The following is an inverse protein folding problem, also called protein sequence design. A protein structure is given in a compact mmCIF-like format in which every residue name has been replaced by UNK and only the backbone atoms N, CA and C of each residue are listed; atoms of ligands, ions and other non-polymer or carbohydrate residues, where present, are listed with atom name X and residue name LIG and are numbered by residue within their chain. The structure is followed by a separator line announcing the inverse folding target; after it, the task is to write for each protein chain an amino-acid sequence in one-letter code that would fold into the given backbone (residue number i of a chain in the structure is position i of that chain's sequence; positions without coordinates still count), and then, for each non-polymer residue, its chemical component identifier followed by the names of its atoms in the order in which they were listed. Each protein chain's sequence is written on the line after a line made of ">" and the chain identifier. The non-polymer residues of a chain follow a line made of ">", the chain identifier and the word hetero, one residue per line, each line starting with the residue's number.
data_IF_805269436310
#
_entry.id   IF_805269436310
#
_cell.length_a   1.000
_cell.length_b   1.000
_cell.length_c   1.000
_cell.angle_alpha   90.00
_cell.angle_beta   90.00
_cell.angle_gamma   90.00
#
_symmetry.space_group_name_H-M   'P 1'
#
loop_
_entity.id
_entity.type
_entity.pdbx_description
1 polymer ?
#
# COMPACT_ATOMS: atom_id res chain seq x y z
N UNK A 1 7.60 6.76 -10.18
CA UNK A 1 9.50 6.06 -10.01
C UNK A 1 8.91 4.67 -10.88
N UNK A 2 9.68 4.31 -11.78
CA UNK A 2 10.08 3.13 -12.39
C UNK A 2 11.25 2.75 -11.95
N UNK A 3 11.22 1.40 -10.95
CA UNK A 3 12.21 0.85 -10.92
C UNK A 3 12.71 -0.39 -12.18
N UNK A 4 14.26 -0.20 -12.33
CA UNK A 4 15.03 -1.23 -12.99
C UNK A 4 14.75 -2.36 -13.33
N UNK A 5 13.72 -3.18 -12.75
CA UNK A 5 13.18 -4.27 -13.02
C UNK A 5 11.93 -4.27 -14.13
N UNK A 6 11.55 -3.01 -14.53
CA UNK A 6 9.60 -3.06 -15.40
C UNK A 6 8.40 -3.47 -14.69
N UNK A 7 9.03 -2.26 -12.66
CA UNK A 7 7.65 -2.36 -12.06
C UNK A 7 7.82 -1.10 -11.91
N UNK A 8 6.17 -1.18 -11.12
CA UNK A 8 5.84 0.87 -10.67
C UNK A 8 4.85 0.42 -9.60
N UNK A 9 4.82 1.29 -8.64
CA UNK A 9 3.69 0.63 -7.44
C UNK A 9 2.41 1.45 -8.31
N UNK A 10 1.99 1.21 -7.76
CA UNK A 10 0.50 0.69 -7.82
C UNK A 10 -0.74 1.83 -6.56
N UNK A 11 -0.08 1.25 -6.13
CA UNK A 11 -0.25 1.79 -4.76
C UNK A 11 0.46 1.43 -2.99
N UNK A 12 -0.07 1.76 -2.21
CA UNK A 12 0.03 1.54 -0.96
C UNK A 12 -0.63 1.29 0.46
N UNK A 13 -1.39 0.96 0.92
CA UNK A 13 -2.58 0.55 1.75
C UNK A 13 -1.79 0.45 3.03
N UNK A 14 -2.53 0.85 3.94
CA UNK A 14 -2.29 0.94 5.55
C UNK A 14 -3.83 0.56 6.40
N UNK A 15 -3.69 -0.55 7.11
CA UNK A 15 -4.20 -1.09 8.10
C UNK A 15 -5.19 -0.15 8.70
N UNK A 16 -6.38 0.09 9.03
CA UNK A 16 -6.88 1.66 9.78
C UNK A 16 -7.81 0.73 10.29
N UNK A 17 -8.60 1.62 11.35
CA UNK A 17 -9.35 1.11 11.98
C UNK A 17 -10.85 1.30 11.53
N UNK A 18 -12.29 0.74 11.65
CA UNK A 18 -13.16 0.43 10.61
C UNK A 18 -13.56 1.47 10.00
N UNK A 19 -14.31 1.70 8.95
CA UNK A 19 -14.56 3.35 8.77
C UNK A 19 -13.45 4.48 8.08
N UNK A 20 -12.16 4.01 8.41
CA UNK A 20 -11.34 4.44 8.53
C UNK A 20 -11.27 6.36 9.05
N UNK A 21 -11.44 6.89 10.31
CA UNK A 21 -11.51 7.63 11.22
C UNK A 21 -10.14 8.30 10.78
N UNK A 22 -8.91 7.87 10.42
CA UNK A 22 -8.14 8.24 10.03
C UNK A 22 -7.70 9.11 8.98
N UNK A 23 -8.95 9.14 8.45
CA UNK A 23 -8.61 10.04 7.00
C UNK A 23 -8.87 11.40 7.38
N UNK A 24 -9.55 11.33 8.52
CA UNK A 24 -9.63 13.15 9.34
C UNK A 24 -8.14 13.77 9.12
N UNK A 25 -6.90 13.02 9.64
CA UNK A 25 -5.46 13.13 9.85
C UNK A 25 -4.93 13.60 8.27
N UNK A 26 -5.86 12.81 7.47
CA UNK A 26 -5.41 13.40 6.08
C UNK A 26 -5.86 14.68 5.66
N UNK A 27 -6.89 14.96 5.88
CA UNK A 27 -7.59 15.96 5.47
C UNK A 27 -7.22 17.28 6.17
N UNK A 28 -6.79 16.87 7.56
CA UNK A 28 -5.91 18.44 8.31
C UNK A 28 -5.19 19.19 7.69
N UNK A 29 -4.03 17.79 6.57
CA UNK A 29 -3.12 18.37 5.89
C UNK A 29 -3.17 18.81 4.78
N UNK A 30 -4.42 18.95 4.04
CA UNK A 30 -4.85 19.12 2.46
C UNK A 30 -5.39 17.71 1.69
N UNK A 31 -5.03 16.86 2.20
CA UNK A 31 -5.61 15.66 1.32
C UNK A 31 -7.41 15.35 1.78
N UNK A 32 -7.89 16.04 1.28
CA UNK A 32 -9.25 16.30 1.60
C UNK A 32 -9.84 16.18 0.35
N UNK A 33 -9.68 15.84 -0.67
CA UNK A 33 -10.71 15.28 -1.49
C UNK A 33 -11.28 14.05 -1.00
N UNK A 34 -12.93 14.14 -2.16
CA UNK A 34 -13.11 13.09 -1.90
C UNK A 34 -13.00 11.30 -1.59
N UNK A 35 -13.09 10.95 -0.80
CA UNK A 35 -12.07 9.21 -1.06
C UNK A 35 -12.64 8.51 -1.80
N UNK A 36 -12.18 7.81 -2.32
CA UNK A 36 -12.86 6.74 -3.08
C UNK A 36 -13.01 5.26 -2.29
N UNK A 37 -14.46 4.87 -2.27
CA UNK A 37 -14.66 3.83 -0.99
C UNK A 37 -14.95 2.64 -1.70
N UNK A 38 -14.40 1.58 -1.37
CA UNK A 38 -15.24 0.36 -2.27
C UNK A 38 -14.94 -0.86 -1.33
N UNK A 39 -15.96 -1.63 -1.49
CA UNK A 39 -15.56 -2.99 -0.40
C UNK A 39 -15.10 -4.60 -1.42
N UNK A 40 -14.68 -5.19 -1.13
CA UNK A 40 -13.83 -6.43 -1.34
C UNK A 40 -14.87 -7.43 -1.22
N UNK A 41 -15.89 -7.65 -1.59
CA UNK A 41 -17.07 -8.81 -1.54
C UNK A 41 -16.15 -10.22 -1.76
N UNK A 42 -16.23 -10.98 -0.84
CA UNK A 42 -15.32 -12.22 -0.11
C UNK A 42 -14.59 -12.03 0.25
N UNK A 43 -13.89 -11.25 0.26
CA UNK A 43 -12.56 -10.66 0.61
C UNK A 43 -12.57 -10.44 2.57
N UNK A 44 -13.85 -10.00 2.69
CA UNK A 44 -13.94 -9.16 3.79
C UNK A 44 -13.42 -7.78 4.28
N UNK A 45 -12.90 -6.70 3.47
CA UNK A 45 -12.06 -5.67 3.53
C UNK A 45 -13.03 -5.01 3.02
N UNK A 46 -12.74 -3.56 3.66
CA UNK A 46 -13.14 -2.59 2.68
C UNK A 46 -12.44 -1.45 2.93
N UNK A 47 -12.17 -0.08 1.81
CA UNK A 47 -11.35 0.32 1.81
C UNK A 47 -11.64 2.13 1.61
N UNK A 48 -10.91 3.39 1.90
CA UNK A 48 -11.23 4.54 1.23
C UNK A 48 -9.45 5.07 0.56
N UNK A 49 -9.77 5.26 -0.51
CA UNK A 49 -8.40 5.62 -1.17
C UNK A 49 -8.23 7.18 -1.18
N UNK A 50 -7.06 7.70 -1.23
CA UNK A 50 -6.71 8.73 -0.93
C UNK A 50 -5.45 8.84 -2.05
N UNK A 51 -5.45 9.93 -3.45
CA UNK A 51 -5.65 9.89 -4.59
C UNK A 51 -4.84 10.56 -5.02
N UNK A 52 -3.18 10.28 -5.29
CA UNK A 52 -2.10 11.40 -5.69
C UNK A 52 -2.00 11.35 -7.13
N UNK A 53 -1.49 11.76 -8.04
CA UNK A 53 -1.39 11.89 -9.45
C UNK A 53 -0.95 10.37 -10.69
N UNK A 54 -0.16 9.57 -9.67
CA UNK A 54 0.18 8.50 -10.30
C UNK A 54 -0.20 7.00 -9.80
N UNK A 55 -0.30 7.11 -8.33
CA UNK A 55 -0.63 6.11 -7.56
C UNK A 55 -1.90 6.79 -6.14
N UNK A 56 -2.35 5.76 -5.32
CA UNK A 56 -2.91 6.20 -4.46
C UNK A 56 -2.66 5.58 -2.91
N UNK A 57 -3.05 5.80 -1.65
CA UNK A 57 -2.71 5.66 -0.11
C UNK A 57 -4.53 4.99 0.16
N UNK A 58 -4.22 3.69 0.29
CA UNK A 58 -5.52 2.99 0.42
C UNK A 58 -5.30 3.14 2.18
N UNK A 59 -6.86 3.51 2.27
CA UNK A 59 -6.98 2.93 4.05
C UNK A 59 -7.88 1.56 4.00
N UNK A 60 -7.44 0.38 4.48
CA UNK A 60 -7.68 -0.95 4.73
C UNK A 60 -8.23 -0.87 5.70
N UNK A 61 -9.60 -1.86 5.99
CA UNK A 61 -10.05 -2.29 7.32
C UNK A 61 -11.00 -3.21 6.86
N UNK A 62 -10.37 -4.20 7.81
CA UNK A 62 -11.60 -5.48 8.09
C UNK A 62 -12.66 -5.24 8.47
N UNK A 63 -13.27 -5.49 7.48
CA UNK A 63 -14.84 -4.88 7.34
C UNK A 63 -16.09 -6.67 7.71
N UNK A 64 -15.80 -7.64 7.23
CA UNK A 64 -16.37 -9.10 7.44
C UNK A 64 -15.51 -9.96 7.74
N UNK A 65 -15.15 -10.48 9.42
CA UNK A 65 -13.94 -11.17 10.04
C UNK A 65 -14.16 -12.53 9.57
N UNK A 66 -15.35 -12.81 9.12
CA UNK A 66 -15.74 -14.07 8.37
C UNK A 66 -15.23 -14.48 7.07
N UNK A 67 -15.50 -13.60 6.02
CA UNK A 67 -15.19 -13.28 4.49
C UNK A 67 -13.27 -13.58 4.94
N UNK A 68 -12.91 -12.93 5.61
CA UNK A 68 -11.11 -12.55 6.35
C UNK A 68 -10.78 -13.42 6.21
N UNK A 69 -11.26 -14.57 6.94
CA UNK A 69 -10.53 -15.48 7.56
C UNK A 69 -11.63 -16.96 6.79
N UNK A 70 -11.85 -16.95 5.92
CA UNK A 70 -12.53 -17.54 4.84
C UNK A 70 -11.03 -18.64 4.35
N UNK A 71 -11.20 -20.32 3.86
CA UNK A 71 -10.11 -20.37 3.18
C UNK A 71 -9.56 -20.16 2.05
N UNK A 72 -10.49 -19.07 1.27
CA UNK A 72 -9.99 -18.24 0.19
C UNK A 72 -9.23 -17.22 0.76
N UNK A 73 -9.61 -16.55 1.86
CA UNK A 73 -8.86 -15.52 1.92
C UNK A 73 -7.67 -15.74 2.86
N UNK A 74 -7.74 -16.49 4.03
CA UNK A 74 -6.77 -16.48 5.23
C UNK A 74 -5.52 -16.45 4.96
N UNK A 75 -5.01 -17.31 3.45
CA UNK A 75 -3.60 -17.56 3.15
C UNK A 75 -3.11 -16.21 2.63
N UNK A 76 -3.76 -14.83 2.71
CA UNK A 76 -3.30 -13.79 2.64
C UNK A 76 -2.79 -13.12 3.29
N UNK A 77 -3.43 -13.51 4.66
CA UNK A 77 -3.07 -13.12 6.38
C UNK A 77 -3.74 -11.50 6.41
N UNK A 78 -4.61 -10.83 5.99
CA UNK A 78 -5.21 -9.59 5.74
C UNK A 78 -5.78 -9.66 7.55
N UNK A 79 -6.44 -10.65 8.14
CA UNK A 79 -6.41 -10.70 9.42
C UNK A 79 -5.81 -10.51 10.98
N UNK A 80 -4.92 -11.43 10.50
CA UNK A 80 -3.65 -11.39 11.36
C UNK A 80 -3.03 -9.79 11.14
N UNK A 81 -2.68 -9.43 9.93
CA UNK A 81 -2.44 -8.06 9.76
C UNK A 81 -3.22 -7.03 10.30
N UNK A 82 -4.22 -6.82 9.93
CA UNK A 82 -5.54 -5.94 10.80
C UNK A 82 -5.30 -6.20 12.39
N UNK A 83 -5.71 -7.57 12.96
CA UNK A 83 -5.65 -7.33 14.15
C UNK A 83 -4.45 -7.38 15.08
N UNK A 84 -3.23 -7.39 14.62
CA UNK A 84 -1.93 -7.27 14.71
C UNK A 84 -1.29 -5.70 14.54
N UNK A 85 -1.71 -4.86 14.13
CA UNK A 85 -1.62 -3.97 12.92
C UNK A 85 -1.01 -2.73 14.12
N UNK A 86 -1.05 -3.11 15.80
CA UNK A 86 -0.55 -2.20 16.70
C UNK A 86 0.23 -3.17 17.57
N UNK A 87 0.35 -3.95 17.65
CA UNK A 87 1.25 -5.15 18.36
C UNK A 87 2.18 -5.94 17.60
N UNK A 88 2.66 -5.76 16.22
CA UNK A 88 4.07 -6.15 16.30
C UNK A 88 4.24 -6.17 14.29
N UNK A 89 2.68 -6.41 14.03
CA UNK A 89 2.38 -6.63 12.35
C UNK A 89 2.49 -5.93 11.78
N UNK A 90 3.45 -5.46 10.37
CA UNK A 90 3.38 -4.32 9.91
C UNK A 90 1.83 -3.99 9.27
N UNK A 91 1.55 -2.96 9.41
CA UNK A 91 0.58 -2.01 9.09
C UNK A 91 0.04 -2.18 7.04
N UNK A 92 1.49 -2.01 6.68
CA UNK A 92 1.60 -1.87 5.46
C UNK A 92 1.75 -2.46 4.19
N UNK A 93 1.15 -2.72 2.96
CA UNK A 93 1.40 -3.57 2.04
C UNK A 93 1.86 -2.31 1.24
N UNK A 94 1.96 -3.22 -0.22
CA UNK A 94 2.75 -2.24 -1.13
C UNK A 94 2.11 -3.45 -2.67
N UNK A 95 1.44 -2.64 -3.28
CA UNK A 95 0.64 -3.00 -4.70
C UNK A 95 1.30 -2.75 -5.89
N UNK A 96 1.98 -3.86 -6.51
CA UNK A 96 2.74 -3.56 -7.65
C UNK A 96 2.33 -3.36 -9.02
N UNK A 97 2.23 -3.12 -10.01
CA UNK A 97 1.92 -3.79 -11.72
C UNK A 97 3.12 -3.22 -12.29
N UNK A 98 2.71 -3.70 -13.49
CA UNK A 98 3.96 -4.25 -14.42
C UNK A 98 3.55 -2.45 -15.39
N UNK A 99 5.43 -2.15 -15.47
CA UNK A 99 5.64 -0.71 -16.12
C UNK A 99 5.66 -1.14 -17.67
N UNK A 100 5.99 -2.01 -17.84
CA UNK A 100 6.13 -2.69 -19.41
C UNK A 100 5.28 -3.95 -19.28
N UNK A 101 4.79 -4.42 -20.55
CA UNK A 101 4.35 -5.68 -20.81
C UNK A 101 5.25 -6.61 -20.28
N UNK A 102 4.79 -7.31 -20.06
CA UNK A 102 5.29 -9.08 -19.54
C UNK A 102 6.08 -8.87 -17.97
N UNK A 103 6.18 -7.70 -17.45
CA UNK A 103 6.96 -7.58 -16.40
C UNK A 103 6.34 -8.65 -15.03
N UNK A 104 7.08 -8.96 -14.72
CA UNK A 104 7.13 -10.08 -13.39
C UNK A 104 7.91 -9.70 -11.82
N UNK A 105 7.26 -9.82 -10.88
CA UNK A 105 8.00 -9.33 -9.55
C UNK A 105 9.08 -10.43 -9.59
N UNK A 106 10.18 -9.82 -9.16
CA UNK A 106 11.47 -10.13 -8.54
C UNK A 106 11.65 -11.25 -7.52
N UNK A 107 10.36 -11.71 -7.05
CA UNK A 107 10.42 -12.98 -6.36
C UNK A 107 9.64 -13.78 -6.21
N UNK A 108 9.41 -15.05 -5.57
CA UNK A 108 8.29 -15.77 -5.61
C UNK A 108 6.91 -15.33 -4.62
N UNK A 109 5.76 -15.79 -5.75
CA UNK A 109 4.58 -15.30 -5.94
C UNK A 109 3.73 -16.63 -5.47
N UNK A 110 2.34 -16.51 -5.01
CA UNK A 110 1.20 -16.87 -5.34
C UNK A 110 -0.13 -16.71 -5.60
N UNK A 111 -0.60 -17.21 -6.48
CA UNK A 111 -2.23 -16.50 -6.71
C UNK A 111 -2.94 -16.33 -6.18
N UNK A 112 -4.00 -15.57 -5.82
CA UNK A 112 -5.24 -15.02 -4.82
C UNK A 112 -5.77 -14.66 -6.12
N UNK A 113 -7.51 -15.76 -6.15
CA UNK A 113 -8.11 -15.22 -7.11
C UNK A 113 -9.35 -14.98 -6.57
N UNK A 114 -9.77 -13.59 -5.71
CA UNK A 114 -10.80 -13.07 -4.52
C UNK A 114 -11.83 -13.16 -6.00
N UNK A 115 -13.24 -13.29 -5.37
CA UNK A 115 -14.38 -13.58 -5.78
C UNK A 115 -15.09 -12.07 -6.52
N UNK A 116 -14.67 -10.49 -5.76
CA UNK A 116 -14.74 -9.69 -6.57
C UNK A 116 -13.41 -9.12 -7.78
N UNK A 117 -12.83 -9.93 -8.16
CA UNK A 117 -12.35 -9.79 -9.69
C UNK A 117 -13.07 -10.58 -10.43
N UNK A 118 -12.93 -10.53 -12.08
CA UNK A 118 -13.15 -11.19 -13.20
C UNK A 118 -12.83 -13.26 -12.89
N UNK A 119 -13.41 -13.78 -13.64
CA UNK A 119 -12.99 -14.96 -13.74
C UNK A 119 -11.59 -15.17 -14.09
N UNK A 120 -10.71 -15.62 -13.98
CA UNK A 120 -8.88 -15.85 -14.37
C UNK A 120 -8.16 -14.87 -14.42
N UNK A 121 -8.61 -13.42 -13.01
CA UNK A 121 -7.37 -13.04 -12.98
C UNK A 121 -7.26 -13.42 -11.40
N UNK A 122 -6.01 -12.41 -10.65
CA UNK A 122 -5.78 -13.43 -9.88
C UNK A 122 -4.82 -11.68 -8.84
N UNK A 123 -4.53 -11.43 -8.21
CA UNK A 123 -3.87 -10.95 -7.16
C UNK A 123 -2.51 -11.96 -6.97
N UNK A 124 -1.22 -11.61 -7.41
CA UNK A 124 -0.24 -12.17 -6.98
C UNK A 124 0.52 -11.91 -5.23
N UNK A 125 0.68 -12.64 -4.83
CA UNK A 125 1.01 -11.94 -3.21
C UNK A 125 2.43 -12.80 -3.21
N UNK A 126 3.38 -11.88 -2.62
CA UNK A 126 4.35 -12.68 -2.78
C UNK A 126 4.74 -13.90 -1.32
N UNK A 127 5.61 -15.14 -1.66
CA UNK A 127 5.60 -16.11 -0.44
C UNK A 127 6.13 -15.90 0.24
N UNK A 128 5.77 -16.49 1.36
CA UNK A 128 7.10 -16.47 2.72
C UNK A 128 7.37 -14.92 3.27
N UNK A 129 6.78 -14.44 3.00
CA UNK A 129 6.80 -12.31 3.69
C UNK A 129 6.18 -12.42 5.08
N UNK A 130 7.10 -12.51 6.12
CA UNK A 130 6.26 -12.41 7.71
C UNK A 130 5.58 -11.17 8.07
N UNK A 131 5.08 -11.15 9.14
CA UNK A 131 4.02 -10.25 9.25
C UNK A 131 4.51 -8.97 9.59
N UNK A 132 6.17 -8.93 10.53
CA UNK A 132 6.64 -7.82 10.56
C UNK A 132 7.01 -6.81 9.44
N UNK A 133 7.01 -7.37 8.09
CA UNK A 133 7.00 -7.23 6.90
C UNK A 133 5.89 -6.49 6.07
N UNK A 134 5.83 -5.60 5.28
CA UNK A 134 4.55 -5.31 4.25
C UNK A 134 4.56 -6.19 3.45
N UNK A 135 2.77 -6.55 3.17
CA UNK A 135 2.67 -7.09 2.17
C UNK A 135 3.49 -6.93 1.38
N UNK A 136 3.42 -7.60 0.07
CA UNK A 136 3.83 -7.61 -1.32
C UNK A 136 2.70 -8.04 -2.26
N UNK A 137 2.45 -6.99 -3.12
CA UNK A 137 1.40 -8.52 -4.11
C UNK A 137 1.18 -7.63 -5.10
N UNK A 138 1.23 -8.43 -5.94
CA UNK A 138 1.29 -7.83 -7.99
C UNK A 138 0.09 -7.86 -9.00
N UNK A 139 -0.41 -6.61 -9.85
CA UNK A 139 -1.66 -6.82 -10.04
C UNK A 139 -1.30 -7.21 -11.67
N UNK A 140 -0.94 -7.97 -12.18
CA UNK A 140 -0.39 -8.09 -14.15
C UNK A 140 -1.70 -7.90 -14.81
N UNK A 141 -2.77 -7.19 -14.51
CA UNK A 141 -3.68 -7.11 -15.44
C UNK A 141 -4.10 -5.80 -15.51
N UNK A 142 -3.66 -5.00 -14.35
CA UNK A 142 -3.33 -3.29 -14.42
C UNK A 142 -3.19 -2.36 -15.18
N UNK A 143 -2.60 -2.89 -16.05
CA UNK A 143 -2.27 -2.38 -18.01
C UNK A 143 -1.34 -1.10 -17.52
N UNK A 144 -1.30 0.08 -18.47
CA UNK A 144 -0.72 1.02 -18.27
C UNK A 144 -1.11 2.06 -16.75
N UNK A 145 -0.33 2.67 -16.53
CA UNK A 145 -0.05 3.89 -15.34
C UNK A 145 -1.50 4.78 -15.22
N UNK A 146 -2.42 4.73 -14.70
CA UNK A 146 -3.12 5.34 -14.59
C UNK A 146 -3.17 6.98 -13.84
N UNK A 147 -3.76 7.68 -14.98
CA UNK A 147 -3.76 9.29 -14.52
C UNK A 147 -5.18 9.89 -14.20
N UNK A 148 -4.28 9.90 -12.60
CA UNK A 148 -5.22 10.23 -11.23
C UNK A 148 -5.11 11.93 -11.20
N UNK A 149 -4.26 13.05 -12.11
CA UNK A 149 -3.91 14.33 -12.09
C UNK A 149 -5.21 15.13 -11.85
N UNK A 150 -6.46 14.50 -12.26
CA UNK A 150 -7.93 15.40 -12.20
C UNK A 150 -8.50 15.00 -10.65
N UNK A 151 -8.03 14.14 -10.32
CA UNK A 151 -8.54 13.55 -9.29
C UNK A 151 -7.90 13.89 -8.02
N UNK A 152 -6.77 13.87 -8.03
CA UNK A 152 -5.29 14.65 -7.33
C UNK A 152 -5.80 16.34 -7.04
N UNK A 153 -6.12 17.10 -7.83
CA UNK A 153 -6.24 18.21 -7.98
C UNK A 153 -7.47 18.65 -7.03
N UNK A 154 -8.46 17.41 -6.78
CA UNK A 154 -9.25 17.63 -5.88
C UNK A 154 -9.14 18.23 -4.62
N UNK A 155 -7.54 17.33 -3.54
CA UNK A 155 -7.24 17.93 -2.41
C UNK A 155 -7.03 19.22 -2.70
N UNK A 156 -6.79 20.19 -1.42
CA UNK A 156 -6.42 21.28 -1.43
C UNK A 156 -4.70 21.57 -1.25
N UNK A 157 -4.29 20.33 -1.43
CA UNK A 157 -2.63 20.19 -0.98
C UNK A 157 -2.20 20.23 -2.50
N UNK A 158 -2.80 19.52 -3.43
CA UNK A 158 -2.75 19.00 -4.80
C UNK A 158 -0.95 18.31 -4.70
N UNK A 159 -0.98 17.42 -4.12
CA UNK A 159 -0.10 16.45 -3.45
C UNK A 159 1.14 15.93 -4.66
N UNK A 160 0.81 16.22 -5.89
CA UNK A 160 1.66 15.24 -7.14
C UNK A 160 1.71 14.91 -7.17
N UNK A 161 2.42 13.71 -8.13
CA UNK A 161 3.03 12.33 -7.58
C UNK A 161 3.61 11.80 -6.76
N UNK A 162 3.35 10.77 -6.50
CA UNK A 162 4.54 9.78 -5.14
C UNK A 162 5.58 9.77 -6.01
N UNK A 163 6.95 10.25 -5.78
CA UNK A 163 8.28 10.58 -5.42
C UNK A 163 9.09 9.26 -5.04
N UNK A 164 8.45 8.87 -4.21
CA UNK A 164 9.49 7.42 -3.42
C UNK A 164 8.48 7.22 -1.68
N UNK A 165 8.82 6.19 -1.74
CA UNK A 165 8.19 5.29 -0.92
C UNK A 165 9.37 4.45 0.12
N UNK A 166 9.67 4.36 1.41
CA UNK A 166 10.21 4.22 1.87
C UNK A 166 9.16 3.22 3.61
N UNK A 167 9.23 2.48 3.72
CA UNK A 167 9.27 1.68 5.10
C UNK A 167 10.36 1.68 6.06
N UNK A 168 10.06 1.95 7.42
CA UNK A 168 10.92 1.84 8.69
C UNK A 168 10.34 0.38 9.36
N UNK A 169 11.18 -0.11 9.67
CA UNK A 169 11.11 -1.30 10.45
C UNK A 169 11.19 -1.72 11.71
N UNK A 170 11.25 -1.93 13.00
CA UNK A 170 11.20 -2.46 13.82
C UNK A 170 12.41 -3.12 14.01
N UNK A 171 13.51 -3.34 15.02
CA UNK A 171 14.55 -4.12 15.18
C UNK A 171 15.56 -4.39 13.90
N UNK A 172 16.38 -5.49 14.36
CA UNK A 172 17.65 -5.37 13.24
C UNK A 172 17.53 -6.57 12.26
N UNK A 173 16.18 -7.29 12.34
CA UNK A 173 16.74 -8.79 11.18
C UNK A 173 16.66 -8.17 10.15
N UNK A 174 17.35 -9.24 9.41
CA UNK A 174 17.51 -9.01 7.91
C UNK A 174 16.10 -8.84 6.87
N UNK A 175 16.14 -8.08 6.02
CA UNK A 175 14.93 -7.99 4.80
C UNK A 175 14.32 -9.48 4.66
N UNK A 176 13.41 -10.05 4.23
CA UNK A 176 12.65 -11.23 3.74
C UNK A 176 13.35 -10.92 2.08
N UNK A 177 13.76 -12.54 1.42
CA UNK A 177 14.02 -12.56 0.53
C UNK A 177 13.29 -10.80 -1.30
N UNK A 178 11.68 -10.87 -0.45
CA UNK A 178 11.15 -10.54 -1.31
C UNK A 178 11.32 -9.13 -1.30
N UNK A 179 11.14 -8.50 0.14
CA UNK A 179 11.61 -7.25 0.40
C UNK A 179 12.77 -6.99 0.30
N UNK A 180 13.83 -7.24 0.11
CA UNK A 180 14.96 -6.94 0.08
C UNK A 180 15.25 -7.45 -1.84
N UNK A 181 14.99 -8.47 -2.78
CA UNK A 181 14.16 -8.15 -3.69
C UNK A 181 13.54 -6.48 -4.57
N UNK A 182 12.55 -6.28 -3.48
CA UNK A 182 12.25 -5.08 -4.26
C UNK A 182 12.97 -3.92 -3.72
N UNK A 183 13.55 -4.17 -2.89
CA UNK A 183 14.50 -2.55 -2.41
C UNK A 183 15.59 -2.88 -3.99
N UNK A 184 16.17 -3.86 -4.23
CA UNK A 184 17.07 -3.86 -5.29
C UNK A 184 16.63 -3.38 -6.54
N UNK A 185 14.96 -3.86 -6.70
CA UNK A 185 14.40 -2.86 -8.08
C UNK A 185 14.05 -1.72 -7.69
N UNK A 186 14.68 -0.86 -6.43
CA UNK A 186 13.97 0.54 -6.54
C UNK A 186 12.80 0.74 -6.66
N UNK A 187 12.23 0.32 -6.20
CA UNK A 187 10.58 0.68 -6.06
C UNK A 187 9.86 1.08 -4.78
N UNK A 188 10.92 0.51 -3.59
CA UNK A 188 10.70 1.02 -2.23
C UNK A 188 11.87 1.35 -1.77
N UNK A 189 12.12 1.74 -0.36
CA UNK A 189 13.38 1.74 0.00
C UNK A 189 12.63 0.29 1.54
N UNK A 190 13.92 0.28 2.23
CA UNK A 190 13.82 0.56 3.64
C UNK A 190 14.45 0.55 4.68
N UNK A 191 13.87 1.31 5.66
CA UNK A 191 14.64 1.49 6.35
C UNK A 191 14.76 1.23 8.18
N UNK A 192 15.06 1.58 9.09
CA UNK A 192 14.71 1.24 10.50
C UNK A 192 14.81 2.59 11.33
N UNK A 193 13.77 1.83 12.17
CA UNK A 193 12.76 2.46 13.45
C UNK A 193 12.38 2.16 14.38
N UNK A 194 12.14 2.29 15.48
CA UNK A 194 11.57 1.68 16.82
C UNK A 194 9.96 1.37 16.58
N UNK A 195 9.59 1.71 15.81
CA UNK A 195 8.16 1.05 15.39
C UNK A 195 7.86 1.85 13.55
N UNK A 196 6.90 0.48 13.06
CA UNK A 196 6.97 1.08 11.87
C UNK A 196 6.48 2.06 11.08
N UNK A 197 6.99 3.11 10.40
CA UNK A 197 6.43 4.33 9.71
C UNK A 197 6.18 3.94 8.07
N UNK A 198 5.42 4.32 7.72
CA UNK A 198 5.33 4.28 6.05
C UNK A 198 5.88 6.23 5.70
N UNK A 199 6.73 6.23 4.61
CA UNK A 199 7.29 7.94 4.57
C UNK A 199 6.98 7.98 2.91
N UNK A 200 6.30 8.82 2.47
CA UNK A 200 6.08 9.10 1.07
C UNK A 200 6.57 10.39 1.12
N UNK A 201 7.20 10.47 0.05
CA UNK A 201 7.74 11.59 -0.73
C UNK A 201 6.64 11.55 -2.14
N UNK A 202 6.11 13.11 -1.90
CA UNK A 202 5.53 13.57 -2.99
C UNK A 202 5.85 14.36 -3.81
N UNK A 203 5.28 14.83 -5.00
CA UNK A 203 5.30 16.57 -5.62
C UNK A 203 6.54 16.56 -5.89
N UNK A 204 6.96 18.03 -6.08
CA UNK A 204 8.59 18.35 -6.24
C UNK A 204 9.00 18.54 -4.97
N UNK A 205 10.07 17.92 -4.65
CA UNK A 205 10.93 17.76 -3.14
C UNK A 205 11.29 19.16 -3.15
N UNK A 206 11.24 20.27 -3.57
CA UNK A 206 11.81 21.16 -3.69
C UNK A 206 10.74 22.14 -2.68
N UNK A 207 9.68 21.74 -1.79
CA UNK A 207 9.05 22.80 -1.22
C UNK A 207 9.65 22.93 -0.11
N UNK A 208 10.01 21.40 0.43
CA UNK A 208 10.73 21.23 2.05
C UNK A 208 9.63 21.23 3.46
N UNK A 209 8.47 20.98 2.60
CA UNK A 209 7.26 20.73 3.75
C UNK A 209 7.62 19.21 4.03
N UNK A 210 6.87 18.92 5.41
CA UNK A 210 6.34 17.73 6.33
C UNK A 210 5.63 17.53 6.96
N UNK A 211 4.60 16.73 6.88
CA UNK A 211 3.85 16.83 8.20
C UNK A 211 3.77 14.78 8.73
N UNK A 212 4.00 14.74 10.11
CA UNK A 212 3.97 13.60 10.83
C UNK A 212 2.94 13.62 11.10
N UNK A 213 1.82 12.57 10.59
CA UNK A 213 0.37 11.74 11.63
C UNK A 213 0.62 11.45 12.24
N UNK A 214 1.46 10.81 12.86
CA UNK A 214 1.44 9.74 14.11
C UNK A 214 1.05 10.96 15.33
N UNK A 215 0.45 9.97 16.05
CA UNK A 215 0.48 8.67 16.08
C UNK A 215 -0.97 8.13 16.04
N UNK A 216 -1.52 9.10 15.04
CA UNK A 216 -2.96 8.51 14.07
C UNK A 216 -2.50 7.90 13.31
N UNK A 217 -1.75 7.68 12.19
CA UNK A 217 -1.58 7.14 10.96
C UNK A 217 -0.24 6.81 11.15
N UNK A 218 0.62 5.79 11.09
CA UNK A 218 2.05 5.73 11.11
C UNK A 218 2.70 6.33 9.45
N UNK A 219 2.47 7.30 9.37
CA UNK A 219 2.85 7.92 7.59
C UNK A 219 3.70 9.54 8.61
N UNK A 220 4.55 8.96 7.83
CA UNK A 220 5.00 10.53 7.41
C UNK A 220 5.06 10.98 6.07
N UNK A 221 4.43 12.51 5.22
CA UNK A 221 4.69 12.99 4.07
C UNK A 221 5.25 14.08 3.85
N UNK A 222 6.30 13.90 2.69
CA UNK A 222 7.37 14.97 2.50
C UNK A 222 6.56 15.61 0.98
N UNK A 223 6.39 16.99 1.06
CA UNK A 223 6.61 17.72 -0.09
C UNK A 223 7.16 18.96 -0.47
#
# INVERSE_FOLDING_TARGET
>A
MTGGGGLQLDHVFVMCDAEAPELAALAAIGLDGPPRRSRHAGQGTANACVVFENAFLELIWVHDERETRSPLTAPTRLWDRWAARRSGACPFGIGLRPATPGAVPPYATWPYQPTYLPAGMSIDFAAGTPLEEPELFFMAFTGARPDFRELAKQHTLAPGPITSVTIDLPGAAPLSPACAALQAAGVVSFGRADRHVLRIGCGARAAGRSADLRPTLPIVLDW
#
